data_IF_909747922388
#
_entry.id   IF_909747922388
#
_cell.length_a   1.000
_cell.length_b   1.000
_cell.length_c   1.000
_cell.angle_alpha   90.00
_cell.angle_beta   90.00
_cell.angle_gamma   90.00
#
_symmetry.space_group_name_H-M   'P 1'
#
loop_
_entity.id
_entity.type
_entity.pdbx_description
1 polymer ?
#
# COMPACT_ATOMS: atom_id res chain seq x y z
N UNK A 1 20.57 31.04 37.95
CA UNK A 1 18.86 30.82 36.98
C UNK A 1 17.59 29.82 38.36
N UNK A 2 16.80 31.12 38.48
CA UNK A 2 16.35 31.69 39.59
C UNK A 2 15.26 32.77 38.90
N UNK A 3 14.55 32.30 39.41
CA UNK A 3 13.62 33.52 39.53
C UNK A 3 12.45 33.84 38.71
N UNK A 4 12.71 33.86 37.52
CA UNK A 4 12.00 35.02 36.66
C UNK A 4 10.89 33.95 35.77
N UNK A 5 10.75 32.81 36.05
CA UNK A 5 9.30 31.21 35.37
C UNK A 5 8.34 31.78 36.57
N UNK A 6 8.27 32.23 37.53
CA UNK A 6 6.81 31.90 38.62
C UNK A 6 6.12 33.40 38.40
N UNK A 7 6.31 34.35 37.90
CA UNK A 7 5.47 35.79 37.93
C UNK A 7 4.58 35.73 36.83
N UNK A 8 4.67 34.92 35.83
CA UNK A 8 3.52 35.14 34.40
C UNK A 8 2.49 34.01 34.82
N UNK A 9 2.34 33.18 35.44
CA UNK A 9 1.36 31.97 35.86
C UNK A 9 0.71 32.42 36.85
N UNK A 10 0.74 33.82 37.44
CA UNK A 10 -0.40 33.84 38.54
C UNK A 10 -0.66 35.22 38.48
N UNK A 11 -0.82 35.94 37.28
CA UNK A 11 -1.51 37.10 36.64
C UNK A 11 -3.03 36.37 35.93
N UNK A 12 -3.11 35.44 35.46
CA UNK A 12 -4.46 35.37 34.71
C UNK A 12 -5.41 34.47 35.54
N UNK A 13 -5.41 34.04 36.73
CA UNK A 13 -6.38 33.84 37.93
C UNK A 13 -7.22 34.82 38.43
N UNK A 14 -6.62 36.49 38.33
CA UNK A 14 -7.36 37.32 39.15
C UNK A 14 -8.15 38.11 38.74
N UNK A 15 -9.01 38.01 37.17
CA UNK A 15 -9.84 38.15 36.62
C UNK A 15 -10.79 38.09 36.43
N UNK A 16 -11.57 37.11 36.52
CA UNK A 16 -12.77 36.19 36.72
C UNK A 16 -13.28 36.19 38.13
N UNK A 17 -13.45 37.03 38.92
CA UNK A 17 -14.34 37.33 39.86
C UNK A 17 -14.90 38.78 40.24
N UNK A 18 -15.63 39.09 39.55
CA UNK A 18 -16.18 40.46 39.99
C UNK A 18 -17.38 41.22 38.98
N UNK A 19 -18.36 40.75 38.79
CA UNK A 19 -19.81 41.38 38.29
C UNK A 19 -21.04 40.28 38.43
N UNK A 20 -21.54 40.40 39.96
CA UNK A 20 -22.77 39.92 40.00
C UNK A 20 -23.28 40.93 40.97
N UNK A 21 -24.36 41.36 40.61
CA UNK A 21 -25.76 41.83 41.27
C UNK A 21 -25.61 43.35 41.46
N UNK A 22 -26.18 44.18 40.91
CA UNK A 22 -26.90 45.68 41.92
C UNK A 22 -28.10 45.76 40.59
N UNK A 23 -29.49 45.50 41.63
CA UNK A 23 -30.92 45.85 40.85
C UNK A 23 -30.31 46.89 40.50
N UNK A 24 -31.66 47.29 39.48
CA UNK A 24 -32.37 47.92 39.12
C UNK A 24 -33.82 47.74 39.24
N UNK A 25 -34.29 47.75 40.63
CA UNK A 25 -36.10 47.51 40.45
C UNK A 25 -36.61 48.91 40.45
N UNK A 26 -37.18 49.39 39.67
CA UNK A 26 -37.99 50.85 39.80
C UNK A 26 -38.22 51.60 38.34
N UNK A 27 -38.95 51.30 37.93
CA UNK A 27 -40.03 52.28 36.70
C UNK A 27 -40.12 51.22 35.97
N UNK A 28 -41.82 50.87 36.00
CA UNK A 28 -42.94 49.82 34.86
C UNK A 28 -43.71 50.37 35.63
N UNK A 29 -44.14 51.76 35.63
CA UNK A 29 -45.72 52.17 35.21
C UNK A 29 -45.69 53.72 34.56
N UNK A 30 -46.99 53.42 33.71
CA UNK A 30 -47.38 54.61 32.52
C UNK A 30 -46.13 54.48 31.20
N UNK A 31 -46.65 53.37 30.67
CA UNK A 31 -47.29 53.91 29.29
C UNK A 31 -47.57 53.01 28.84
N UNK A 32 -48.89 52.95 29.46
CA UNK A 32 -50.04 52.05 28.05
C UNK A 32 -50.75 52.95 27.49
N UNK A 33 -51.55 53.06 26.18
CA UNK A 33 -52.07 53.29 25.30
C UNK A 33 -51.68 54.29 24.52
N UNK A 34 -51.66 53.73 23.05
CA UNK A 34 -51.98 54.69 22.06
C UNK A 34 -50.84 54.16 20.89
N UNK A 35 -50.89 52.74 20.49
CA UNK A 35 -50.14 52.87 19.21
C UNK A 35 -51.43 51.29 18.31
N UNK A 36 -52.16 51.83 17.51
CA UNK A 36 -53.19 51.58 16.69
C UNK A 36 -52.95 50.95 15.81
N UNK A 37 -53.35 50.04 15.16
CA UNK A 37 -53.43 48.74 14.44
C UNK A 37 -52.64 48.70 13.07
N UNK A 38 -51.76 49.65 12.93
CA UNK A 38 -50.50 49.69 11.57
C UNK A 38 -49.49 48.80 11.95
N UNK A 39 -49.20 48.74 13.12
CA UNK A 39 -47.44 48.72 13.44
C UNK A 39 -47.42 46.63 13.92
N UNK A 40 -48.76 46.28 13.85
CA UNK A 40 -48.54 45.03 14.39
C UNK A 40 -48.74 43.94 13.13
N UNK A 41 -48.83 44.51 11.79
CA UNK A 41 -49.20 43.78 10.40
C UNK A 41 -47.71 44.22 10.00
N UNK A 42 -46.77 44.86 10.41
CA UNK A 42 -45.46 44.77 10.26
C UNK A 42 -44.73 43.87 10.85
N UNK A 43 -44.59 44.00 11.85
CA UNK A 43 -44.03 43.00 13.04
C UNK A 43 -44.08 41.00 12.45
N UNK A 44 -45.24 41.19 12.29
CA UNK A 44 -45.47 39.55 11.74
C UNK A 44 -45.12 39.30 10.41
N UNK A 45 -44.89 40.08 9.53
CA UNK A 45 -44.16 40.14 8.32
C UNK A 45 -42.50 40.01 8.18
N UNK A 46 -41.94 40.40 9.45
CA UNK A 46 -40.36 40.38 9.34
C UNK A 46 -40.12 39.49 10.53
N UNK A 47 -41.03 38.34 11.41
CA UNK A 47 -40.91 37.51 12.35
C UNK A 47 -41.15 36.13 11.55
N UNK A 48 -41.83 36.49 10.24
CA UNK A 48 -41.91 35.34 9.42
C UNK A 48 -40.38 35.01 8.44
N UNK A 49 -40.24 36.37 7.89
CA UNK A 49 -39.25 36.24 7.09
C UNK A 49 -38.00 36.03 8.31
N UNK A 50 -37.87 35.70 9.11
CA UNK A 50 -36.60 35.29 10.09
C UNK A 50 -36.43 33.90 10.46
N UNK A 51 -37.41 32.97 10.04
CA UNK A 51 -37.54 31.65 10.65
C UNK A 51 -37.17 30.83 9.49
N UNK A 52 -36.81 31.62 8.24
CA UNK A 52 -36.28 30.23 7.44
C UNK A 52 -35.01 30.10 6.79
N UNK A 53 -33.42 30.89 7.56
CA UNK A 53 -32.78 30.12 7.73
C UNK A 53 -31.91 29.77 8.93
N UNK A 54 -32.81 28.89 9.48
CA UNK A 54 -32.01 27.67 10.20
C UNK A 54 -32.09 26.89 9.02
N UNK A 55 -30.92 26.84 8.46
CA UNK A 55 -30.33 25.23 7.83
C UNK A 55 -30.18 24.49 8.74
N UNK A 56 -31.18 23.14 8.36
CA UNK A 56 -31.32 21.88 8.97
C UNK A 56 -29.55 21.61 8.66
N UNK A 57 -28.50 21.73 9.78
CA UNK A 57 -27.59 20.93 9.47
C UNK A 57 -27.79 19.33 9.56
N UNK A 58 -27.89 19.08 8.45
CA UNK A 58 -28.45 17.44 7.85
C UNK A 58 -26.71 17.49 8.40
N UNK A 59 -27.51 15.98 9.16
CA UNK A 59 -26.22 15.04 10.15
C UNK A 59 -25.37 14.53 8.62
N UNK A 60 -24.01 15.23 9.01
CA UNK A 60 -23.06 14.14 7.88
C UNK A 60 -23.74 13.21 7.90
N UNK A 61 -23.41 12.16 6.93
CA UNK A 61 -23.03 10.53 6.92
C UNK A 61 -21.65 9.94 6.99
N UNK A 62 -21.37 9.48 8.17
CA UNK A 62 -20.03 8.76 8.21
C UNK A 62 -19.09 7.58 7.67
N UNK A 63 -18.45 7.96 6.85
CA UNK A 63 -17.72 6.41 6.47
C UNK A 63 -16.41 6.36 7.36
N UNK A 64 -16.31 5.16 7.87
CA UNK A 64 -15.71 4.67 8.24
C UNK A 64 -14.14 4.04 7.77
N UNK A 65 -13.38 4.20 7.24
CA UNK A 65 -12.14 4.16 6.48
C UNK A 65 -11.20 3.44 7.29
N UNK A 66 -10.70 2.21 6.81
CA UNK A 66 -9.70 1.19 7.24
C UNK A 66 -8.63 1.03 6.86
N UNK A 67 -7.24 1.43 7.51
CA UNK A 67 -6.06 1.04 6.87
C UNK A 67 -5.38 0.82 7.57
N UNK A 68 -3.81 -0.21 7.30
CA UNK A 68 -2.76 0.00 7.72
C UNK A 68 -1.71 1.37 7.31
N UNK A 69 -0.40 1.60 8.24
CA UNK A 69 0.38 1.91 7.98
C UNK A 69 1.41 2.47 9.17
N UNK A 70 2.50 2.93 8.82
CA UNK A 70 3.31 3.66 9.97
C UNK A 70 2.92 4.76 10.06
N UNK A 71 2.66 5.85 11.07
CA UNK A 71 2.44 6.98 11.38
C UNK A 71 2.60 8.09 10.38
N UNK A 72 3.25 7.85 9.39
CA UNK A 72 3.83 8.49 8.54
C UNK A 72 2.49 8.19 7.23
N UNK A 73 2.51 7.45 7.02
CA UNK A 73 1.36 6.76 6.46
C UNK A 73 -0.01 7.32 6.50
N UNK A 74 -0.35 6.82 7.62
CA UNK A 74 -1.56 7.22 8.29
C UNK A 74 -1.62 9.05 8.31
N UNK A 75 -0.92 9.66 8.42
CA UNK A 75 -0.57 11.27 7.88
C UNK A 75 -1.24 11.84 6.61
N UNK A 76 -0.68 10.75 5.62
CA UNK A 76 -1.05 10.51 4.25
C UNK A 76 -2.37 10.31 4.20
N UNK A 77 -3.11 9.36 4.55
CA UNK A 77 -4.26 9.01 4.96
C UNK A 77 -5.24 10.24 5.02
N UNK A 78 -4.92 11.09 6.46
CA UNK A 78 -5.39 11.85 6.78
C UNK A 78 -5.95 13.19 5.73
N UNK A 79 -4.53 13.53 4.87
CA UNK A 79 -4.84 14.58 3.77
C UNK A 79 -5.70 14.05 2.64
N UNK A 80 -5.81 12.76 2.76
CA UNK A 80 -6.60 12.34 1.77
C UNK A 80 -7.97 12.54 1.93
N UNK A 81 -8.27 12.01 3.09
CA UNK A 81 -9.23 12.82 3.84
C UNK A 81 -9.83 13.36 3.70
N UNK A 82 -9.35 14.65 4.57
CA UNK A 82 -9.75 15.89 4.40
C UNK A 82 -9.99 16.43 2.94
N UNK A 83 -9.12 15.83 1.51
CA UNK A 83 -9.13 16.54 0.64
C UNK A 83 -10.62 15.91 0.09
N UNK A 84 -11.19 14.96 0.31
CA UNK A 84 -12.38 14.33 0.10
C UNK A 84 -13.20 15.46 0.73
N UNK A 85 -13.19 15.38 2.24
CA UNK A 85 -14.83 16.13 2.68
C UNK A 85 -14.24 17.52 2.67
N UNK A 86 -13.64 18.21 1.83
CA UNK A 86 -13.47 19.57 1.47
C UNK A 86 -14.36 19.48 0.20
N UNK A 87 -14.44 18.48 -0.60
CA UNK A 87 -15.43 18.40 -1.81
C UNK A 87 -16.71 18.04 -1.78
N UNK A 88 -16.59 17.20 -0.65
CA UNK A 88 -17.60 16.41 -0.31
C UNK A 88 -18.22 17.06 1.00
N UNK A 89 -18.62 18.13 1.61
CA UNK A 89 -18.67 18.23 3.04
C UNK A 89 -20.09 17.47 3.60
N UNK A 90 -21.12 17.14 3.05
CA UNK A 90 -22.00 15.83 3.45
C UNK A 90 -21.48 14.77 4.00
N UNK A 91 -20.58 14.17 3.49
CA UNK A 91 -19.45 13.03 4.35
C UNK A 91 -18.45 12.94 4.99
N UNK A 92 -18.72 12.68 5.88
CA UNK A 92 -17.47 12.62 7.15
C UNK A 92 -16.62 11.16 7.00
N UNK A 93 -15.62 11.27 7.09
CA UNK A 93 -14.17 10.18 7.08
C UNK A 93 -13.68 9.93 8.19
N UNK A 94 -13.95 8.92 9.13
CA UNK A 94 -13.44 8.89 9.98
C UNK A 94 -12.07 7.73 10.23
N UNK A 95 -10.51 7.59 10.93
CA UNK A 95 -9.86 6.96 9.59
C UNK A 95 -9.69 5.66 10.98
N UNK A 96 -9.63 4.71 10.42
CA UNK A 96 -9.25 3.37 11.17
C UNK A 96 -8.15 2.66 11.24
N UNK A 97 -6.81 3.53 11.48
CA UNK A 97 -5.61 3.63 10.97
C UNK A 97 -4.80 1.88 12.10
N UNK A 98 -4.39 1.55 11.46
CA UNK A 98 -3.43 -0.02 12.63
C UNK A 98 -2.13 0.02 12.38
N UNK A 99 -1.22 -0.23 12.79
CA UNK A 99 -0.13 -0.82 12.60
C UNK A 99 -0.29 -2.28 11.68
N UNK A 100 0.39 -2.64 10.67
CA UNK A 100 0.32 -3.93 9.94
C UNK A 100 -0.50 -5.36 10.40
N UNK A 101 0.81 -6.08 11.38
CA UNK A 101 0.10 -6.99 11.90
C UNK A 101 -1.20 -7.15 12.65
N UNK A 102 -1.30 -5.77 13.37
CA UNK A 102 -2.40 -5.67 14.38
C UNK A 102 -3.91 -5.38 13.23
N UNK A 103 -3.29 -4.45 12.40
CA UNK A 103 -4.81 -4.62 11.39
C UNK A 103 -5.80 -5.96 10.64
N UNK A 104 -5.03 -7.11 10.36
CA UNK A 104 -5.52 -8.04 9.88
C UNK A 104 -5.97 -8.94 11.32
N UNK A 105 -4.96 -9.00 12.32
CA UNK A 105 -5.51 -9.63 13.35
C UNK A 105 -7.32 -9.06 14.12
N UNK A 106 -6.89 -7.33 13.96
CA UNK A 106 -8.21 -6.66 14.70
C UNK A 106 -9.86 -7.27 13.67
N UNK A 107 -9.45 -7.23 12.31
CA UNK A 107 -10.12 -7.21 11.48
C UNK A 107 -10.94 -8.78 11.57
N UNK A 108 -9.59 -9.78 11.78
CA UNK A 108 -10.33 -11.29 12.20
C UNK A 108 -10.87 -11.25 13.16
N UNK A 109 -10.65 -10.48 14.37
CA UNK A 109 -11.34 -10.89 15.45
C UNK A 109 -12.77 -10.33 15.82
N UNK A 110 -13.20 -8.53 14.59
CA UNK A 110 -14.39 -8.30 14.74
C UNK A 110 -15.11 -9.41 14.00
N UNK A 111 -14.52 -9.46 12.28
CA UNK A 111 -15.28 -11.03 11.35
C UNK A 111 -15.87 -12.28 12.57
N UNK A 112 -15.06 -12.61 13.41
CA UNK A 112 -15.34 -13.46 14.20
C UNK A 112 -16.39 -13.75 15.16
N UNK A 113 -16.30 -12.76 15.65
CA UNK A 113 -17.29 -12.04 17.00
C UNK A 113 -18.58 -11.88 16.06
N UNK A 114 -18.46 -11.20 14.45
CA UNK A 114 -20.07 -10.98 14.15
C UNK A 114 -19.99 -9.36 15.05
N UNK A 115 -19.27 -8.57 14.89
CA UNK A 115 -19.19 -7.23 15.46
C UNK A 115 -19.17 -6.24 13.90
N UNK A 116 -20.48 -6.02 13.12
CA UNK A 116 -20.23 -5.67 12.20
C UNK A 116 -20.37 -3.95 12.46
N UNK A 117 -20.83 -3.65 13.48
CA UNK A 117 -20.21 -1.92 13.84
C UNK A 117 -19.18 -1.49 14.08
N UNK A 118 -18.54 -2.61 14.54
CA UNK A 118 -16.65 -2.17 15.00
C UNK A 118 -15.95 -2.51 13.26
N UNK A 119 -16.50 -3.43 12.24
CA UNK A 119 -16.29 -3.30 11.21
C UNK A 119 -15.98 -1.71 10.42
N UNK A 120 -14.90 -1.49 9.03
CA UNK A 120 -15.13 -0.19 8.39
C UNK A 120 -15.16 -0.15 7.37
N UNK A 121 -16.28 0.34 6.84
CA UNK A 121 -16.86 0.71 5.83
C UNK A 121 -16.27 0.54 4.28
N UNK A 122 -15.03 1.24 3.94
CA UNK A 122 -13.60 1.22 3.58
C UNK A 122 -12.87 0.49 3.61
N UNK A 123 -12.71 -0.72 3.13
CA UNK A 123 -11.20 -1.32 3.55
C UNK A 123 -10.26 -1.12 3.01
N UNK A 124 -8.88 -0.75 3.34
CA UNK A 124 -7.50 -1.69 2.60
C UNK A 124 -7.18 -3.24 2.54
N UNK A 125 -7.47 -3.69 1.74
CA UNK A 125 -7.02 -5.33 1.65
C UNK A 125 -5.94 -5.77 0.80
N UNK A 126 -5.26 -6.92 1.08
CA UNK A 126 -4.14 -7.80 0.32
C UNK A 126 -4.32 -9.00 0.86
N UNK A 127 -4.41 -10.09 0.03
CA UNK A 127 -5.08 -10.40 -1.11
C UNK A 127 -6.36 -9.83 -0.82
N UNK A 128 -7.38 -9.42 -1.94
CA UNK A 128 -8.93 -9.73 -1.87
C UNK A 128 -9.32 -10.88 -1.94
N UNK A 129 -8.84 -11.53 -2.87
CA UNK A 129 -9.52 -13.01 -3.21
C UNK A 129 -9.58 -13.79 -1.42
N UNK A 130 -8.62 -13.17 -0.64
CA UNK A 130 -9.04 -14.22 0.21
C UNK A 130 -10.39 -13.64 1.16
N UNK A 131 -10.43 -12.42 1.42
CA UNK A 131 -12.00 -12.09 1.76
C UNK A 131 -13.11 -11.94 1.26
N UNK A 132 -12.90 -11.74 -0.12
CA UNK A 132 -14.23 -12.05 -1.18
C UNK A 132 -14.32 -13.56 -1.13
N UNK A 133 -13.17 -14.16 -0.73
CA UNK A 133 -13.93 -15.70 -0.79
C UNK A 133 -14.77 -16.07 0.70
N UNK A 134 -14.58 -15.30 1.40
CA UNK A 134 -15.08 -15.08 2.91
C UNK A 134 -16.39 -14.77 2.86
N UNK A 135 -17.03 -13.81 1.96
CA UNK A 135 -18.41 -13.10 1.65
C UNK A 135 -18.29 -12.11 2.51
N UNK A 136 -17.09 -11.57 3.41
CA UNK A 136 -17.22 -10.05 3.91
C UNK A 136 -17.27 -9.15 2.98
N UNK A 137 -17.14 -9.12 1.97
CA UNK A 137 -16.53 -7.88 0.84
C UNK A 137 -18.44 -7.90 0.19
N UNK A 138 -18.51 -6.43 -0.04
CA UNK A 138 -19.26 -6.58 -0.73
C UNK A 138 -19.21 -6.03 -2.73
N UNK A 139 -19.70 -6.68 -3.33
CA UNK A 139 -19.46 -6.86 -4.97
C UNK A 139 -19.41 -4.88 -5.48
N UNK A 140 -18.85 -4.98 -6.19
CA UNK A 140 -18.08 -3.71 -6.38
C UNK A 140 -19.03 -3.33 -8.35
N UNK A 141 -19.55 -4.48 -8.89
CA UNK A 141 -19.83 -4.30 -10.27
C UNK A 141 -21.28 -3.40 -10.31
N UNK A 142 -22.41 -3.49 -9.32
CA UNK A 142 -23.67 -2.75 -9.22
C UNK A 142 -23.09 -1.33 -9.30
N UNK A 143 -22.31 -0.65 -8.21
CA UNK A 143 -21.67 1.05 -8.35
C UNK A 143 -20.98 1.31 -8.99
N UNK A 144 -20.29 0.20 -10.19
CA UNK A 144 -19.64 0.66 -11.31
C UNK A 144 -20.18 1.04 -12.34
N UNK A 145 -21.46 0.11 -12.50
CA UNK A 145 -22.13 0.57 -13.57
C UNK A 145 -23.62 1.36 -13.16
N UNK A 146 -23.45 1.57 -12.44
CA UNK A 146 -24.75 2.35 -11.52
C UNK A 146 -24.23 3.82 -12.19
N UNK A 147 -22.75 3.97 -11.80
CA UNK A 147 -21.83 5.23 -11.40
C UNK A 147 -21.34 5.96 -12.67
N UNK A 148 -21.65 4.56 -13.94
CA UNK A 148 -20.46 4.93 -15.16
C UNK A 148 -18.70 4.92 -14.94
N UNK A 149 -18.29 4.63 -13.50
CA UNK A 149 -16.76 4.55 -13.37
C UNK A 149 -16.37 3.67 -14.25
N UNK A 150 -15.01 4.42 -15.12
CA UNK A 150 -14.16 3.52 -15.96
C UNK A 150 -13.06 2.93 -15.13
N UNK A 151 -12.93 1.61 -15.71
CA UNK A 151 -11.95 0.44 -15.00
C UNK A 151 -10.68 0.56 -16.30
N UNK A 152 -11.07 0.94 -17.25
CA UNK A 152 -10.17 0.35 -18.72
C UNK A 152 -8.57 1.54 -18.09
N UNK A 153 -8.58 2.72 -17.23
CA UNK A 153 -7.63 2.70 -17.15
C UNK A 153 -6.01 2.18 -16.09
N UNK A 154 -6.76 1.64 -15.47
CA UNK A 154 -5.86 0.56 -14.68
C UNK A 154 -5.31 -0.51 -15.52
N UNK A 155 -3.81 -0.89 -14.68
CA UNK A 155 -2.92 -1.59 -15.50
C UNK A 155 -3.13 -2.69 -15.85
N UNK A 156 -3.12 -3.55 -16.74
CA UNK A 156 -3.73 -5.26 -17.64
C UNK A 156 -4.24 -5.88 -16.39
N UNK A 157 -3.04 -6.25 -15.48
CA UNK A 157 -2.68 -7.06 -14.57
C UNK A 157 -3.48 -6.84 -13.35
N UNK A 158 -3.57 -5.38 -12.99
CA UNK A 158 -3.71 -4.91 -11.64
C UNK A 158 -5.26 -5.21 -11.28
N UNK A 159 -5.96 -4.75 -12.22
CA UNK A 159 -7.53 -4.93 -11.89
C UNK A 159 -7.85 -6.18 -11.58
N UNK A 160 -7.34 -7.21 -11.77
CA UNK A 160 -7.67 -8.72 -11.08
C UNK A 160 -7.05 -9.22 -9.90
N UNK A 161 -6.29 -8.40 -10.05
CA UNK A 161 -5.98 -8.65 -7.79
C UNK A 161 -7.43 -8.36 -7.31
N UNK A 162 -8.27 -7.32 -7.56
CA UNK A 162 -9.41 -6.57 -7.18
C UNK A 162 -10.36 -8.05 -6.89
N UNK A 163 -9.96 -9.29 -8.14
CA UNK A 163 -11.59 -9.61 -8.86
C UNK A 163 -11.25 -11.36 -7.87
N UNK A 164 -12.65 -11.70 -7.60
CA UNK A 164 -13.19 -13.13 -7.57
C UNK A 164 -14.12 -14.08 -8.52
N UNK A 165 -13.95 -14.71 -9.25
CA UNK A 165 -14.90 -14.99 -10.47
C UNK A 165 -15.00 -14.50 -11.33
N UNK A 166 -14.70 -13.18 -11.99
CA UNK A 166 -15.13 -12.27 -12.64
C UNK A 166 -15.78 -11.28 -12.00
N UNK A 167 -16.15 -11.46 -10.35
CA UNK A 167 -16.42 -9.88 -9.77
C UNK A 167 -15.34 -9.38 -9.60
N UNK A 168 -15.70 -8.40 -9.32
CA UNK A 168 -14.64 -6.87 -8.61
C UNK A 168 -14.83 -6.92 -7.38
N UNK A 169 -14.30 -6.85 -6.02
CA UNK A 169 -14.95 -6.59 -4.52
C UNK A 169 -13.48 -5.57 -4.27
N UNK A 170 -12.72 -5.00 -5.22
CA UNK A 170 -11.47 -3.92 -4.89
C UNK A 170 -11.26 -3.68 -6.00
N UNK A 171 -10.78 -1.98 -5.75
CA UNK A 171 -9.97 -1.37 -6.73
C UNK A 171 -8.72 -0.90 -6.15
N UNK A 172 -7.44 -1.64 -6.56
CA UNK A 172 -6.23 -1.39 -6.70
C UNK A 172 -5.88 0.14 -6.33
N UNK A 173 -5.20 0.16 -5.18
CA UNK A 173 -4.99 1.63 -4.55
C UNK A 173 -3.79 1.89 -5.51
N UNK A 174 -3.01 1.04 -5.82
CA UNK A 174 -0.99 1.14 -6.40
C UNK A 174 -0.85 0.16 -7.15
N UNK A 175 -0.37 0.15 -7.56
CA UNK A 175 0.80 -1.17 -8.24
C UNK A 175 2.22 -1.44 -7.09
N UNK A 176 2.21 -2.50 -6.91
CA UNK A 176 3.34 -2.76 -5.89
C UNK A 176 4.70 -3.13 -6.67
N UNK A 177 4.86 -2.62 -7.88
CA UNK A 177 5.91 -2.72 -9.07
C UNK A 177 7.34 -2.77 -8.24
N UNK A 178 8.18 -3.86 -8.69
CA UNK A 178 9.43 -3.51 -8.05
C UNK A 178 10.81 -2.79 -9.08
N UNK A 179 11.47 -2.52 -8.56
CA UNK A 179 12.57 -1.81 -9.64
C UNK A 179 13.77 -2.32 -8.18
N UNK A 180 14.86 -2.44 -9.18
CA UNK A 180 16.45 -2.15 -9.21
C UNK A 180 16.84 -0.93 -8.07
N UNK A 181 16.98 -0.50 -6.69
CA UNK A 181 17.56 0.69 -6.05
C UNK A 181 18.89 0.37 -6.02
N UNK A 182 19.50 1.34 -6.33
CA UNK A 182 21.59 1.25 -6.10
C UNK A 182 21.53 2.49 -5.64
N UNK A 183 22.55 2.43 -4.38
CA UNK A 183 23.22 3.20 -3.64
C UNK A 183 24.99 4.28 -4.31
N UNK A 184 24.51 5.12 -4.96
CA UNK A 184 25.23 6.15 -6.05
C UNK A 184 26.57 6.45 -5.46
N UNK A 185 26.71 6.18 -4.25
CA UNK A 185 27.81 6.24 -3.19
C UNK A 185 28.83 5.49 -2.97
N UNK A 186 28.00 4.06 -3.38
CA UNK A 186 28.67 2.71 -3.08
C UNK A 186 29.54 2.06 -4.31
N UNK A 187 28.51 2.53 -5.51
CA UNK A 187 29.30 2.58 -6.97
C UNK A 187 30.19 3.19 -7.37
N UNK A 188 29.91 4.46 -7.21
CA UNK A 188 31.19 5.61 -7.04
C UNK A 188 32.52 5.17 -6.59
N UNK A 189 32.43 4.76 -5.13
CA UNK A 189 33.32 4.43 -4.42
C UNK A 189 33.65 2.86 -5.25
N UNK A 190 33.33 1.88 -5.68
CA UNK A 190 33.83 1.07 -6.59
C UNK A 190 33.83 1.14 -7.93
N UNK A 191 33.98 2.35 -8.23
CA UNK A 191 34.39 2.57 -9.75
C UNK A 191 33.68 1.57 -10.90
N UNK A 192 32.05 1.39 -10.36
CA UNK A 192 31.15 0.53 -11.38
C UNK A 192 30.33 1.20 -12.18
N UNK A 193 30.02 1.03 -13.40
CA UNK A 193 28.71 2.48 -14.24
C UNK A 193 27.28 1.60 -13.27
N UNK A 194 26.86 2.63 -13.01
CA UNK A 194 25.31 2.72 -12.97
C UNK A 194 24.74 1.69 -13.11
N UNK A 195 23.55 0.91 -12.87
CA UNK A 195 22.84 0.25 -13.69
C UNK A 195 21.85 0.82 -14.39
N UNK A 196 21.79 0.34 -16.16
CA UNK A 196 20.36 1.28 -16.45
C UNK A 196 19.55 0.35 -16.82
N UNK A 197 18.24 0.59 -17.45
CA UNK A 197 17.36 -0.05 -17.82
C UNK A 197 17.27 -1.56 -18.56
N UNK A 198 18.26 -1.86 -19.30
CA UNK A 198 18.70 -2.81 -20.17
C UNK A 198 19.90 -3.97 -19.20
N UNK A 199 19.83 -3.76 -18.30
CA UNK A 199 21.19 -4.51 -17.67
C UNK A 199 20.20 -6.15 -17.41
N UNK A 200 21.52 -6.97 -17.86
CA UNK A 200 20.98 -8.22 -17.54
C UNK A 200 21.44 -9.00 -16.07
N UNK A 201 20.90 -10.20 -15.93
CA UNK A 201 21.53 -11.06 -14.92
C UNK A 201 23.28 -11.17 -14.89
N UNK A 202 23.98 -11.05 -16.30
CA UNK A 202 24.85 -11.12 -16.46
C UNK A 202 25.82 -10.06 -15.59
N UNK A 203 25.23 -8.93 -16.19
CA UNK A 203 25.36 -7.17 -16.03
C UNK A 203 25.01 -7.37 -14.23
N UNK A 204 24.02 -7.67 -13.99
CA UNK A 204 23.85 -7.72 -12.60
C UNK A 204 24.91 -8.94 -11.38
N UNK A 205 25.81 -9.87 -11.85
CA UNK A 205 26.60 -10.60 -11.08
C UNK A 205 27.86 -10.29 -11.22
N UNK A 206 28.36 -9.27 -13.02
CA UNK A 206 29.38 -8.93 -12.77
C UNK A 206 29.14 -7.89 -11.83
N UNK A 207 28.89 -6.56 -11.74
CA UNK A 207 28.28 -5.59 -10.90
C UNK A 207 28.54 -6.20 -9.48
N UNK A 208 27.81 -7.07 -8.84
CA UNK A 208 27.68 -8.00 -7.76
C UNK A 208 29.57 -8.11 -7.22
N UNK A 209 30.06 -8.96 -7.82
CA UNK A 209 31.48 -9.08 -7.63
C UNK A 209 32.17 -8.14 -6.96
N UNK A 210 32.12 -6.77 -7.98
CA UNK A 210 32.68 -5.52 -7.85
C UNK A 210 32.41 -4.97 -6.36
N UNK A 211 31.04 -4.81 -6.62
CA UNK A 211 30.49 -4.17 -5.04
C UNK A 211 30.42 -5.13 -3.72
N UNK A 212 30.77 -6.20 -3.92
CA UNK A 212 30.83 -6.75 -2.62
C UNK A 212 32.23 -6.77 -2.06
N UNK A 213 32.14 -6.48 -0.78
CA UNK A 213 33.27 -6.67 0.01
C UNK A 213 33.38 -7.55 0.79
N UNK A 214 34.45 -8.55 0.94
CA UNK A 214 35.10 -9.50 1.53
C UNK A 214 36.29 -9.48 1.91
N UNK A 215 36.63 -9.88 2.92
CA UNK A 215 37.89 -9.57 3.87
C UNK A 215 38.77 -11.40 3.36
N UNK A 216 39.77 -11.28 3.26
CA UNK A 216 40.39 -12.36 3.68
C UNK A 216 40.97 -13.51 4.47
N UNK A 217 39.59 -12.96 5.73
CA UNK A 217 39.18 -14.00 5.87
C UNK A 217 37.71 -15.07 5.90
N UNK A 218 37.19 -14.27 4.70
CA UNK A 218 36.04 -14.91 4.16
C UNK A 218 34.63 -14.13 5.10
N UNK A 219 34.98 -12.98 5.67
CA UNK A 219 33.61 -12.40 6.35
C UNK A 219 32.92 -11.17 5.28
N UNK A 220 31.84 -10.97 4.81
CA UNK A 220 31.52 -10.53 4.23
C UNK A 220 31.31 -8.95 4.98
N UNK A 221 31.52 -7.80 4.73
CA UNK A 221 31.08 -6.73 4.89
C UNK A 221 30.32 -5.70 4.67
N UNK A 222 30.68 -5.60 3.05
CA UNK A 222 28.94 -5.48 2.30
C UNK A 222 28.50 -6.32 1.29
N UNK A 223 27.49 -7.04 1.07
CA UNK A 223 26.57 -7.47 0.08
C UNK A 223 26.95 -6.63 -0.63
N UNK A 224 26.49 -7.23 -2.45
CA UNK A 224 25.78 -6.45 -3.31
C UNK A 224 24.22 -6.16 -3.69
N UNK A 225 23.94 -7.37 -3.06
CA UNK A 225 22.48 -7.52 -3.24
C UNK A 225 22.16 -7.78 -1.58
N UNK A 226 20.68 -7.09 -1.44
CA UNK A 226 19.96 -7.07 -0.22
C UNK A 226 18.45 -7.59 -0.93
N UNK A 227 18.21 -9.09 -0.79
CA UNK A 227 16.95 -9.34 -1.48
C UNK A 227 16.11 -10.37 -0.86
N UNK A 228 14.85 -10.09 -0.23
CA UNK A 228 14.21 -11.11 0.23
C UNK A 228 13.46 -12.44 -0.37
N UNK A 229 13.80 -13.56 0.24
CA UNK A 229 13.23 -14.83 -0.55
C UNK A 229 12.09 -14.74 -1.03
N UNK A 230 11.16 -13.69 -1.22
CA UNK A 230 10.26 -14.17 -2.28
C UNK A 230 10.69 -13.76 -3.22
N UNK A 231 11.26 -12.47 -3.35
CA UNK A 231 11.88 -11.93 -4.90
C UNK A 231 12.27 -13.24 -5.63
N UNK A 232 12.42 -14.40 -5.19
CA UNK A 232 12.17 -15.64 -6.72
C UNK A 232 11.21 -15.73 -7.52
N UNK A 233 10.30 -15.04 -7.22
CA UNK A 233 9.36 -14.95 -8.04
C UNK A 233 9.86 -14.01 -9.38
N UNK A 234 9.88 -13.03 -8.82
CA UNK A 234 10.68 -12.19 -10.00
C UNK A 234 11.49 -12.25 -10.95
N UNK A 235 12.68 -13.81 -10.68
CA UNK A 235 13.72 -14.11 -11.18
C UNK A 235 12.70 -15.28 -12.03
N UNK A 236 12.08 -15.88 -11.29
CA UNK A 236 11.15 -17.12 -12.01
C UNK A 236 10.19 -16.87 -13.24
N UNK A 237 9.34 -15.34 -13.03
CA UNK A 237 8.80 -14.98 -14.19
C UNK A 237 9.95 -14.55 -15.05
N UNK A 238 11.16 -13.81 -14.98
CA UNK A 238 11.57 -13.38 -16.22
C UNK A 238 12.36 -14.49 -16.95
N UNK A 239 12.47 -15.49 -16.49
CA UNK A 239 12.86 -16.71 -17.06
C UNK A 239 11.62 -17.32 -17.83
N UNK A 240 10.36 -16.65 -17.79
CA UNK A 240 9.11 -17.69 -18.68
C UNK A 240 8.52 -18.59 -17.80
N UNK A 241 9.15 -18.71 -16.29
CA UNK A 241 8.62 -19.67 -15.28
C UNK A 241 7.54 -19.19 -14.43
N UNK A 242 6.73 -20.31 -13.59
CA UNK A 242 5.95 -20.26 -12.77
C UNK A 242 5.83 -20.96 -11.60
N UNK A 243 5.25 -20.82 -10.30
CA UNK A 243 4.97 -21.35 -9.41
C UNK A 243 3.45 -22.67 -10.08
N UNK A 244 2.53 -22.49 -10.32
CA UNK A 244 1.40 -22.99 -10.80
C UNK A 244 1.29 -22.97 -12.40
N UNK A 245 0.88 -24.11 -12.88
CA UNK A 245 0.46 -23.94 -14.31
C UNK A 245 -0.47 -22.80 -14.72
N UNK A 246 -1.90 -22.31 -13.76
CA UNK A 246 -2.72 -21.49 -13.71
C UNK A 246 -2.65 -21.00 -12.12
N UNK A 247 -2.54 -19.71 -12.04
CA UNK A 247 -2.45 -18.74 -10.95
C UNK A 247 -4.03 -18.62 -10.57
N UNK A 248 -5.10 -18.82 -11.56
CA UNK A 248 -6.43 -18.75 -10.90
C UNK A 248 -6.78 -19.99 -10.72
N UNK A 249 -6.65 -21.06 -11.44
CA UNK A 249 -7.15 -22.09 -11.65
C UNK A 249 -6.28 -23.09 -11.10
N UNK A 250 -5.39 -23.25 -10.26
CA UNK A 250 -4.26 -24.05 -10.48
C UNK A 250 -4.39 -25.48 -10.40
N UNK A 251 -3.57 -26.61 -11.20
CA UNK A 251 -3.99 -27.71 -11.38
C UNK A 251 -2.44 -28.38 -11.15
N UNK A 252 -1.71 -27.92 -11.27
CA UNK A 252 -0.26 -28.31 -11.52
C UNK A 252 0.98 -27.19 -10.82
N UNK A 253 1.73 -27.86 -9.90
CA UNK A 253 3.22 -26.89 -10.15
C UNK A 253 3.50 -27.40 -10.97
N UNK A 254 4.69 -26.15 -11.30
CA UNK A 254 5.50 -26.26 -11.98
C UNK A 254 6.99 -25.39 -12.00
N UNK A 255 7.29 -25.59 -10.52
CA UNK A 255 8.54 -25.25 -9.73
C UNK A 255 9.73 -26.14 -10.06
N UNK A 256 9.17 -27.44 -10.36
CA UNK A 256 10.18 -28.05 -10.72
C UNK A 256 10.63 -28.90 -12.39
N UNK A 257 10.02 -27.36 -13.03
CA UNK A 257 10.13 -27.58 -14.81
C UNK A 257 11.74 -26.74 -14.82
N UNK A 258 12.73 -26.94 -15.59
CA UNK A 258 14.27 -26.65 -16.23
C UNK A 258 13.72 -25.00 -15.99
N UNK A 259 13.15 -23.85 -16.56
CA UNK A 259 13.08 -22.44 -16.57
C UNK A 259 13.44 -22.31 -15.06
N UNK A 260 12.18 -22.80 -14.25
CA UNK A 260 12.02 -22.69 -12.91
C UNK A 260 12.97 -22.95 -12.15
N UNK A 261 13.76 -24.37 -12.25
CA UNK A 261 14.95 -24.76 -11.18
C UNK A 261 16.20 -23.72 -11.95
N UNK A 262 16.51 -23.60 -13.18
CA UNK A 262 17.83 -22.42 -13.46
C UNK A 262 17.27 -20.94 -12.85
N UNK A 263 16.34 -20.71 -12.91
CA UNK A 263 15.82 -19.19 -12.39
C UNK A 263 16.18 -19.16 -10.84
N UNK A 264 16.05 -19.92 -10.19
CA UNK A 264 16.02 -20.20 -8.69
C UNK A 264 17.63 -20.76 -8.37
N UNK A 265 18.15 -21.85 -9.30
CA UNK A 265 19.32 -21.38 -8.89
C UNK A 265 20.22 -20.31 -9.39
N UNK A 266 19.87 -19.64 -10.49
CA UNK A 266 20.72 -18.22 -10.11
C UNK A 266 20.39 -17.32 -9.10
N UNK A 267 19.29 -17.00 -8.80
CA UNK A 267 19.00 -16.07 -7.15
C UNK A 267 19.97 -17.02 -6.18
N UNK A 268 20.14 -18.34 -5.97
CA UNK A 268 20.39 -18.86 -4.98
C UNK A 268 21.71 -18.63 -4.87
N UNK A 269 22.54 -19.00 -6.08
CA UNK A 269 23.81 -18.86 -6.76
C UNK A 269 24.37 -17.40 -6.22
N UNK A 270 23.68 -16.26 -6.08
CA UNK A 270 24.10 -15.35 -5.69
C UNK A 270 24.40 -15.03 -4.27
N UNK A 271 23.63 -15.63 -3.65
CA UNK A 271 23.92 -16.21 -2.06
C UNK A 271 24.86 -17.17 -2.08
N UNK A 272 24.93 -18.35 -2.28
CA UNK A 272 26.16 -19.36 -2.38
C UNK A 272 27.55 -18.83 -2.87
N UNK A 273 27.51 -17.53 -3.95
CA UNK A 273 28.73 -16.91 -3.87
C UNK A 273 29.11 -15.75 -3.28
N UNK A 274 28.19 -15.43 -1.85
CA UNK A 274 28.16 -14.17 -1.13
C UNK A 274 28.19 -12.69 -2.07
N UNK A 275 27.69 -12.78 -2.87
CA UNK A 275 26.97 -11.80 -3.62
C UNK A 275 25.95 -11.26 -3.45
N UNK A 276 25.03 -12.17 -2.61
CA UNK A 276 23.47 -11.65 -2.04
C UNK A 276 23.81 -12.16 -0.65
N UNK A 277 22.80 -11.30 0.05
CA UNK A 277 22.65 -11.52 1.94
C UNK A 277 21.88 -12.59 1.76
N UNK A 278 21.67 -13.50 2.70
CA UNK A 278 20.64 -15.03 2.69
C UNK A 278 19.45 -14.20 3.81
N UNK A 279 18.22 -14.74 3.19
CA UNK A 279 17.30 -14.19 3.73
C UNK A 279 17.04 -14.25 5.36
N UNK A 280 17.35 -15.15 5.89
CA UNK A 280 17.38 -14.88 7.42
C UNK A 280 18.38 -13.70 8.59
N UNK A 281 19.72 -13.56 7.57
CA UNK A 281 20.82 -12.83 8.27
C UNK A 281 19.74 -11.29 7.20
N UNK A 282 19.24 -11.24 6.74
CA UNK A 282 18.98 -9.80 6.02
C UNK A 282 17.63 -9.26 6.76
N UNK A 283 16.95 -10.62 7.25
CA UNK A 283 15.77 -10.10 8.35
C UNK A 283 16.44 -9.85 9.96
N UNK A 284 17.71 -10.25 10.16
CA UNK A 284 18.29 -10.16 11.44
C UNK A 284 18.67 -8.45 11.15
N UNK A 285 19.47 -8.26 10.04
CA UNK A 285 19.49 -6.95 9.86
C UNK A 285 19.07 -5.38 9.56
N UNK A 286 17.94 -5.94 9.93
CA UNK A 286 16.44 -4.75 9.51
C UNK A 286 15.50 -4.74 8.17
N UNK A 287 15.81 -5.95 7.30
CA UNK A 287 15.44 -6.23 5.89
C UNK A 287 16.02 -5.14 5.35
N UNK A 288 15.54 -5.28 4.23
CA UNK A 288 16.22 -4.58 2.52
C UNK A 288 16.58 -3.19 2.54
N UNK A 289 15.23 -2.56 3.38
CA UNK A 289 15.46 -1.02 3.45
C UNK A 289 16.64 -1.11 4.86
N UNK A 290 16.79 -1.82 5.50
CA UNK A 290 17.82 -1.38 7.01
C UNK A 290 19.11 -1.51 5.93
N UNK A 291 19.27 -2.66 5.70
CA UNK A 291 20.53 -3.18 4.79
C UNK A 291 21.10 -1.87 3.75
N UNK A 292 20.14 -1.57 2.76
CA UNK A 292 20.35 -0.10 2.26
C UNK A 292 21.08 1.16 2.96
N UNK A 293 20.52 1.52 3.74
CA UNK A 293 20.44 2.56 4.32
C UNK A 293 21.76 2.37 5.12
N UNK A 294 22.02 1.55 5.90
CA UNK A 294 23.35 0.90 6.13
C UNK A 294 24.54 1.22 5.81
N UNK A 295 24.37 0.80 4.52
CA UNK A 295 25.48 0.80 3.36
C UNK A 295 25.86 -1.25 3.39
N UNK A 296 25.14 -1.64 3.71
CA UNK A 296 25.68 -3.53 4.25
C UNK A 296 25.00 -4.27 2.58
N UNK A 297 23.98 -3.33 1.90
CA UNK A 297 23.53 -4.06 0.60
C UNK A 297 23.89 -2.36 -0.37
N UNK A 298 24.62 -2.77 -1.59
CA UNK A 298 25.15 -1.64 -2.58
C UNK A 298 23.41 -1.50 -3.44
N UNK A 299 22.94 -2.95 -3.48
CA UNK A 299 21.21 -2.41 -4.17
C UNK A 299 20.59 -3.16 -3.49
N UNK A 300 19.12 -3.29 -3.68
CA UNK A 300 17.66 -3.99 -3.03
C UNK A 300 16.84 -3.79 -4.33
N UNK A 301 16.48 -5.28 -3.85
CA UNK A 301 15.15 -5.29 -4.94
C UNK A 301 13.35 -4.44 -4.25
N UNK A 302 12.66 -2.95 -4.50
CA UNK A 302 11.99 -2.94 -3.81
C UNK A 302 10.65 -2.02 -4.85
N UNK A 303 9.74 -1.76 -4.21
CA UNK A 303 8.72 -1.12 -4.57
C UNK A 303 9.17 0.41 -4.44
N UNK A 304 7.85 1.69 -4.51
CA UNK A 304 7.75 2.91 -4.41
C UNK A 304 7.35 3.41 -3.14
N UNK A 305 7.02 2.03 -2.09
CA UNK A 305 6.98 2.06 -0.81
C UNK A 305 8.02 2.71 -0.10
N UNK A 306 9.91 2.36 -0.39
CA UNK A 306 10.47 3.10 0.13
C UNK A 306 11.35 4.24 0.00
N UNK A 307 11.07 4.56 -0.71
CA UNK A 307 11.20 6.24 -1.62
C UNK A 307 11.08 7.31 -0.47
N UNK A 308 9.76 7.32 0.61
CA UNK A 308 9.80 8.15 1.01
C UNK A 308 10.92 7.95 2.69
N UNK A 309 11.31 6.87 2.88
CA UNK A 309 11.66 6.50 3.99
C UNK A 309 13.56 6.97 3.34
N UNK A 310 13.93 6.69 2.22
CA UNK A 310 15.03 6.70 1.73
C UNK A 310 15.27 8.11 1.39
N UNK A 311 14.22 8.97 1.07
CA UNK A 311 14.38 10.63 0.80
C UNK A 311 14.71 10.95 2.32
N UNK A 312 13.72 10.72 3.80
CA UNK A 312 13.52 11.23 4.49
C UNK A 312 15.24 11.25 5.04
N UNK A 313 16.21 10.21 4.96
CA UNK A 313 17.41 9.85 5.07
C UNK A 313 18.32 10.31 4.45
N UNK A 314 17.61 11.36 3.23
CA UNK A 314 18.60 12.01 2.21
C UNK A 314 19.36 11.05 1.92
N UNK A 315 19.54 9.94 1.12
CA UNK A 315 20.38 9.01 0.48
C UNK A 315 20.89 9.49 -0.52
N UNK A 316 21.22 9.23 -1.31
CA UNK A 316 21.98 9.14 -3.04
C UNK A 316 22.02 7.70 -3.65
N UNK A 317 21.06 7.90 -4.19
CA UNK A 317 20.09 6.84 -4.96
C UNK A 317 19.35 6.86 -5.56
N UNK A 318 19.26 5.69 -7.05
CA UNK A 318 18.77 5.99 -7.81
C UNK A 318 17.99 4.81 -8.08
N UNK A 319 16.83 4.38 -9.34
CA UNK A 319 16.37 3.40 -8.88
C UNK A 319 16.81 2.84 -11.15
N UNK A 320 16.80 1.47 -11.47
CA UNK A 320 16.93 0.88 -12.34
C UNK A 320 15.72 -0.13 -12.79
N UNK A 321 14.87 -0.62 -14.19
CA UNK A 321 14.18 -1.66 -13.87
C UNK A 321 14.95 -3.07 -13.62
N UNK A 322 14.45 -3.94 -13.14
CA UNK A 322 15.05 -5.46 -12.55
C UNK A 322 15.64 -5.61 -14.10
N UNK A 323 17.42 -6.21 -13.57
CA UNK A 323 17.66 -7.00 -14.93
C UNK A 323 17.00 -8.59 -14.86
N UNK A 324 17.08 -8.28 -16.43
CA UNK A 324 16.75 -9.74 -16.60
C UNK A 324 17.27 -10.64 -17.45
N UNK A 325 17.39 -12.10 -17.64
CA UNK A 325 17.89 -13.26 -17.98
C UNK A 325 18.33 -12.79 -19.96
N UNK A 326 19.23 -13.64 -20.43
CA UNK A 326 19.33 -13.18 -21.89
C UNK A 326 18.50 -13.77 -22.55
N UNK A 327 17.19 -13.46 -23.81
CA UNK A 327 16.23 -13.99 -24.26
C UNK A 327 15.14 -14.07 -23.45
N UNK A 328 15.51 -13.49 -21.93
CA UNK A 328 14.16 -13.58 -21.34
C UNK A 328 12.92 -12.76 -21.19
N UNK A 329 12.56 -12.39 -20.33
CA UNK A 329 11.13 -11.09 -20.41
C UNK A 329 11.21 -10.24 -19.02
N UNK A 330 10.63 -9.15 -18.95
CA UNK A 330 9.70 -8.48 -17.84
C UNK A 330 8.46 -9.24 -17.19
N UNK A 331 9.09 -9.61 -16.16
CA UNK A 331 7.63 -10.05 -15.37
C UNK A 331 7.77 -8.92 -14.11
N UNK A 332 7.74 -7.85 -13.70
CA UNK A 332 7.45 -7.55 -12.61
C UNK A 332 5.88 -7.83 -11.97
N UNK A 333 6.10 -8.70 -10.75
CA UNK A 333 4.79 -8.99 -10.22
C UNK A 333 3.88 -7.92 -9.94
N UNK A 334 2.88 -7.98 -10.27
CA UNK A 334 1.60 -7.36 -10.14
C UNK A 334 0.80 -7.53 -8.72
N UNK A 335 1.31 -6.89 -7.83
CA UNK A 335 1.06 -6.92 -6.85
C UNK A 335 0.61 -5.59 -5.66
N UNK A 336 -0.04 -5.79 -4.57
CA UNK A 336 -0.15 -4.36 -3.93
C UNK A 336 -1.45 -4.77 -3.19
N UNK A 337 -2.00 -3.54 -2.70
CA UNK A 337 -3.60 -3.62 -1.95
C UNK A 337 -4.68 -3.18 -2.64
N UNK A 338 -5.81 -3.29 -2.16
CA UNK A 338 -7.04 -2.45 -2.71
C UNK A 338 -7.93 -2.11 -1.81
N UNK A 339 -8.47 -0.74 -2.35
CA UNK A 339 -10.11 -0.65 -1.86
C UNK A 339 -10.44 -0.98 -1.75
N UNK A 340 -11.45 -1.91 -0.77
CA UNK A 340 -12.61 -2.44 -0.87
C UNK A 340 -14.26 -2.02 -0.14
N UNK A 341 -14.73 -2.49 -0.08
CA UNK A 341 -16.31 -2.18 0.38
C UNK A 341 -16.37 -3.62 1.65
N UNK A 342 -17.09 -3.07 2.85
CA UNK A 342 -17.17 -3.68 3.74
C UNK A 342 -18.71 -4.15 3.19
N UNK A 343 -19.24 -5.72 3.26
CA UNK A 343 -20.82 -5.83 3.26
C UNK A 343 -21.57 -5.65 4.41
N UNK A 344 -20.90 -5.24 5.66
CA UNK A 344 -21.74 -4.72 6.56
C UNK A 344 -21.60 -2.88 6.84
N UNK A 345 -21.23 -2.31 5.84
CA UNK A 345 -21.79 -1.07 5.46
C UNK A 345 -23.23 -0.41 5.32
N UNK A 346 -23.48 0.44 6.33
CA UNK A 346 -24.46 1.18 6.45
C UNK A 346 -25.15 1.60 5.54
N UNK A 347 -24.26 2.45 4.86
CA UNK A 347 -24.35 2.98 3.44
C UNK A 347 -23.06 3.34 2.68
N UNK A 348 -23.77 2.34 1.76
CA UNK A 348 -23.23 1.48 0.56
C UNK A 348 -22.88 2.83 -0.62
N UNK A 349 -23.74 3.82 -0.51
CA UNK A 349 -23.51 4.86 -1.66
C UNK A 349 -22.75 5.63 -1.00
N UNK A 350 -22.79 6.32 0.21
CA UNK A 350 -21.25 7.07 0.74
C UNK A 350 -20.03 6.49 0.09
N UNK A 351 -19.94 5.07 1.06
CA UNK A 351 -18.96 4.30 0.70
C UNK A 351 -18.10 4.60 -0.37
N UNK A 352 -19.42 4.04 -1.75
CA UNK A 352 -18.86 3.74 -2.74
C UNK A 352 -18.47 5.66 -2.89
N UNK A 353 -18.92 6.43 -3.01
CA UNK A 353 -18.28 7.94 -3.57
C UNK A 353 -17.45 8.41 -3.04
N UNK A 354 -17.05 8.07 -1.72
CA UNK A 354 -15.71 8.27 -1.31
C UNK A 354 -14.48 6.98 -1.72
N UNK A 355 -14.94 5.66 -1.68
CA UNK A 355 -13.79 4.79 -2.88
C UNK A 355 -13.63 4.83 -3.89
N UNK A 356 -14.89 5.51 -5.03
CA UNK A 356 -14.39 6.01 -6.66
C UNK A 356 -13.77 7.25 -6.33
N UNK A 357 -13.93 7.97 -5.65
CA UNK A 357 -13.02 9.57 -5.73
C UNK A 357 -11.33 8.90 -5.11
N UNK A 358 -11.22 7.78 -4.14
CA UNK A 358 -10.14 7.63 -3.62
C UNK A 358 -9.58 6.82 -5.11
N UNK A 359 -9.91 6.29 -5.79
CA UNK A 359 -9.68 5.71 -7.30
C UNK A 359 -9.96 6.43 -8.58
N UNK A 360 -10.16 8.32 -8.41
CA UNK A 360 -10.20 8.96 -9.44
C UNK A 360 -8.60 10.11 -9.57
N UNK A 361 -8.56 10.45 -11.23
CA UNK A 361 -7.40 11.13 -11.19
C UNK A 361 -7.17 12.33 -10.50
N UNK A 362 -8.43 12.95 -10.24
CA UNK A 362 -8.51 14.05 -9.58
C UNK A 362 -8.41 14.24 -8.08
N UNK A 363 -8.69 12.76 -7.91
CA UNK A 363 -8.93 12.65 -6.68
C UNK A 363 -7.41 12.04 -5.73
N UNK A 364 -8.40 11.18 -4.84
CA UNK A 364 -7.10 10.22 -3.91
C UNK A 364 -6.08 9.42 -5.22
N UNK A 365 -5.97 9.31 -6.22
CA UNK A 365 -4.47 9.20 -6.54
C UNK A 365 -3.84 10.06 -7.16
N UNK A 366 -4.66 10.92 -7.43
CA UNK A 366 -3.69 12.42 -7.69
C UNK A 366 -2.67 12.94 -6.06
N UNK A 367 -3.80 13.03 -4.99
CA UNK A 367 -3.16 13.30 -3.25
C UNK A 367 -1.89 12.02 -2.68
N UNK A 368 -1.90 10.69 -3.42
CA UNK A 368 -0.66 10.21 -2.97
C UNK A 368 0.09 9.93 -4.54
N UNK A 369 0.10 10.73 -5.51
CA UNK A 369 1.09 10.65 -6.67
C UNK A 369 1.69 11.74 -5.88
N UNK A 370 1.35 12.64 -6.09
CA UNK A 370 1.81 13.78 -5.06
C UNK A 370 3.15 13.94 -4.11
N UNK A 371 2.48 12.79 -3.19
CA UNK A 371 3.25 12.13 -2.17
C UNK A 371 4.43 11.32 -2.28
N UNK A 372 4.85 11.44 -4.10
CA UNK A 372 5.90 9.94 -4.16
C UNK A 372 6.07 8.66 -3.57
N UNK A 373 4.97 8.21 -2.80
CA UNK A 373 4.66 6.82 -2.46
C UNK A 373 4.65 5.55 -2.88
N UNK A 374 3.71 5.88 -3.69
CA UNK A 374 3.23 5.14 -4.70
C UNK A 374 3.61 5.27 -6.21
N UNK A 375 3.16 3.85 -7.00
CA UNK A 375 3.27 4.05 -8.15
C UNK A 375 2.37 3.73 -8.41
N UNK A 376 1.07 4.80 -8.98
CA UNK A 376 -0.29 4.98 -9.35
C UNK A 376 -0.81 3.77 -9.64
N UNK A 377 -2.18 3.14 -9.55
CA UNK A 377 -2.78 2.53 -10.28
C UNK A 377 -3.77 2.71 -11.70
N UNK A 378 -3.49 4.02 -11.57
CA UNK A 378 -4.21 4.10 -13.12
C UNK A 378 -3.15 4.61 -14.09
N UNK A 379 -2.62 4.36 -14.69
CA UNK A 379 -2.06 4.48 -15.87
C UNK A 379 -1.70 5.89 -16.50
N UNK A 380 -2.11 6.79 -16.63
CA UNK A 380 -2.58 7.72 -17.07
C UNK A 380 -2.28 8.90 -16.03
N UNK A 381 -2.39 8.94 -14.83
CA UNK A 381 -1.41 9.07 -13.48
C UNK A 381 0.00 8.98 -13.60
N UNK A 382 0.42 7.62 -13.95
CA UNK A 382 1.44 7.07 -13.36
C UNK A 382 2.32 7.88 -14.46
N UNK A 383 1.96 7.63 -15.81
CA UNK A 383 2.97 8.74 -16.79
C UNK A 383 2.36 10.44 -16.84
N UNK A 384 1.90 10.28 -15.82
CA UNK A 384 1.76 11.91 -16.08
C UNK A 384 3.03 12.74 -15.70
N UNK A 385 2.95 14.25 -15.20
CA UNK A 385 4.50 14.86 -14.81
C UNK A 385 4.44 15.04 -13.59
N UNK A 386 3.08 14.43 -12.92
CA UNK A 386 2.72 14.68 -11.20
C UNK A 386 3.32 13.41 -10.42
N UNK A 387 4.36 12.61 -11.35
CA UNK A 387 4.98 11.30 -10.83
C UNK A 387 6.29 11.75 -11.70
N UNK A 388 6.39 11.45 -12.91
CA UNK A 388 7.80 11.83 -13.47
C UNK A 388 8.27 13.01 -13.49
N UNK A 389 7.71 14.00 -13.14
CA UNK A 389 8.15 15.03 -12.97
C UNK A 389 8.42 15.86 -11.40
N UNK A 390 8.62 14.77 -10.35
CA UNK A 390 8.61 14.68 -8.91
C UNK A 390 10.19 15.33 -8.84
N UNK A 391 10.71 16.08 -8.74
CA UNK A 391 12.11 16.95 -8.19
C UNK A 391 12.80 16.01 -7.09
N UNK A 392 12.78 14.99 -7.23
CA UNK A 392 13.47 14.50 -5.61
C UNK A 392 13.46 12.98 -6.18
N UNK A 393 15.01 11.99 -5.51
CA UNK A 393 15.32 10.84 -6.03
C UNK A 393 13.92 10.35 -6.08
N UNK A 394 13.95 9.24 -6.71
CA UNK A 394 14.83 8.76 -7.37
C UNK A 394 14.58 9.47 -9.25
N UNK A 395 15.89 9.41 -9.94
CA UNK A 395 15.46 10.14 -10.88
C UNK A 395 14.89 9.61 -12.05
N UNK A 396 15.54 8.09 -12.26
CA UNK A 396 14.24 6.99 -12.95
C UNK A 396 13.30 6.71 -12.62
N UNK A 397 12.36 7.33 -12.64
CA UNK A 397 10.89 7.11 -11.92
C UNK A 397 10.34 6.03 -13.40
N UNK A 398 11.31 6.31 -14.29
CA UNK A 398 10.42 5.76 -15.70
C UNK A 398 10.50 4.18 -15.76
N UNK A 399 11.91 3.80 -14.60
CA UNK A 399 11.88 1.73 -14.42
C UNK A 399 10.65 1.82 -14.35
N UNK A 400 9.88 2.16 -12.85
CA UNK A 400 8.53 2.07 -12.76
C UNK A 400 7.59 1.46 -13.68
N UNK A 401 7.61 2.68 -14.83
CA UNK A 401 6.68 2.40 -15.53
C UNK A 401 7.03 1.30 -16.85
N UNK A 402 8.32 0.97 -16.56
CA UNK A 402 8.78 0.11 -17.49
C UNK A 402 8.58 -1.58 -16.93
N UNK A 403 8.39 -1.77 -15.66
CA UNK A 403 8.35 -2.45 -15.42
C UNK A 403 6.54 -2.71 -14.71
N UNK A 404 6.23 -1.94 -14.76
CA UNK A 404 4.71 -2.07 -14.36
C UNK A 404 3.52 -2.28 -16.00
N UNK A 405 4.28 -1.69 -16.99
CA UNK A 405 4.02 -2.29 -18.38
C UNK A 405 3.78 -3.88 -18.29
N UNK A 406 4.59 -4.11 -17.75
CA UNK A 406 4.95 -5.55 -17.84
C UNK A 406 4.59 -6.70 -17.05
N UNK A 407 3.93 -5.99 -15.90
CA UNK A 407 3.35 -6.88 -15.05
C UNK A 407 2.68 -7.93 -14.76
N UNK A 408 2.67 -9.13 -14.34
CA UNK A 408 1.88 -10.15 -14.55
C UNK A 408 1.31 -10.51 -13.30
N UNK A 409 0.12 -11.05 -13.01
CA UNK A 409 -0.34 -12.19 -12.08
C UNK A 409 0.90 -13.05 -11.48
N UNK A 410 1.48 -12.99 -10.08
CA UNK A 410 2.67 -12.94 -10.29
C UNK A 410 2.64 -13.30 -8.30
N UNK A 411 2.79 -12.80 -7.67
CA UNK A 411 3.49 -12.98 -6.06
C UNK A 411 2.67 -13.28 -5.31
N UNK A 412 0.62 -13.00 -5.20
CA UNK A 412 -0.16 -13.73 -4.88
C UNK A 412 -0.86 -14.49 -5.48
N UNK A 413 -1.26 -15.44 -5.10
CA UNK A 413 -2.30 -16.61 -5.83
C UNK A 413 -3.53 -15.99 -5.70
N UNK A 414 -4.14 -15.92 -7.97
CA UNK A 414 -5.61 -15.59 -7.22
C UNK A 414 -6.96 -16.16 -6.77
N UNK A 415 -6.26 -17.26 -6.03
CA UNK A 415 -7.63 -18.74 -5.73
C UNK A 415 -7.22 -18.40 -3.76
N UNK A 416 -8.52 -18.36 -3.16
CA UNK A 416 -8.47 -18.48 -1.85
C UNK A 416 -7.54 -18.80 -0.92
N UNK A 417 -7.27 -19.98 -1.50
CA UNK A 417 -6.43 -20.89 -0.51
C UNK A 417 -4.71 -20.48 -0.85
N UNK A 418 -4.47 -19.45 -1.26
CA UNK A 418 -3.35 -19.16 -1.86
C UNK A 418 -2.28 -19.26 -0.05
N UNK A 419 -2.49 -18.40 0.21
CA UNK A 419 -1.80 -18.07 1.47
C UNK A 419 -1.62 -19.59 2.62
N UNK A 420 -2.47 -20.11 2.75
CA UNK A 420 -2.06 -21.10 2.95
C UNK A 420 -1.03 -22.58 2.35
N UNK A 421 -1.06 -22.70 1.03
CA UNK A 421 -0.15 -23.05 0.82
C UNK A 421 0.88 -22.44 0.35
N UNK A 422 1.13 -20.96 0.22
CA UNK A 422 2.55 -20.31 0.22
C UNK A 422 2.99 -20.94 1.82
N UNK A 423 2.25 -20.15 3.10
CA UNK A 423 2.94 -20.53 3.81
C UNK A 423 3.42 -21.59 4.59
N UNK A 424 2.34 -22.72 4.12
CA UNK A 424 2.63 -23.78 4.91
C UNK A 424 3.60 -24.85 3.93
N UNK A 425 3.44 -25.08 2.57
CA UNK A 425 4.26 -25.82 1.89
C UNK A 425 5.78 -25.52 0.93
N UNK A 426 5.27 -23.92 0.09
CA UNK A 426 6.15 -23.03 -0.26
C UNK A 426 7.33 -22.34 0.31
N UNK A 427 6.76 -21.91 0.96
CA UNK A 427 7.94 -21.42 2.16
C UNK A 427 9.09 -21.63 2.66
N UNK A 428 8.75 -22.81 3.63
CA UNK A 428 9.21 -23.31 4.18
C UNK A 428 10.02 -24.72 3.37
N UNK A 429 9.81 -25.07 2.33
CA UNK A 429 10.85 -25.91 1.33
C UNK A 429 11.43 -25.23 0.46
N UNK A 430 11.46 -24.12 0.23
CA UNK A 430 12.18 -22.71 -0.31
C UNK A 430 13.34 -22.57 0.33
N UNK A 431 12.85 -22.37 1.95
CA UNK A 431 14.20 -22.11 2.83
C UNK A 431 15.19 -22.90 3.07
N UNK A 432 14.99 -23.79 2.83
CA UNK A 432 15.74 -24.66 2.77
C UNK A 432 17.14 -25.00 1.43
N UNK A 433 16.57 -23.73 0.06
CA UNK A 433 17.66 -23.16 -0.36
C UNK A 433 18.11 -21.69 -0.26
N UNK A 434 17.13 -21.30 0.44
CA UNK A 434 18.15 -19.98 1.02
C UNK A 434 18.81 -19.96 2.19
N UNK A 435 18.70 -21.31 2.60
CA UNK A 435 19.68 -21.68 3.71
C UNK A 435 21.09 -22.10 3.16
N UNK A 436 20.66 -22.15 1.80
CA UNK A 436 21.92 -23.59 0.65
C UNK A 436 22.53 -25.26 1.92
N UNK A 437 21.41 -25.08 2.50
CA UNK A 437 21.34 -26.90 3.52
C UNK A 437 20.87 -28.22 1.99
N UNK A 438 19.83 -27.80 1.38
CA UNK A 438 20.01 -28.90 0.45
C UNK A 438 19.92 -27.93 -1.28
N UNK A 439 20.36 -28.89 -2.35
CA UNK A 439 20.43 -28.35 -4.22
C UNK A 439 19.12 -28.17 -4.27
N UNK A 440 18.70 -26.64 -5.44
CA UNK A 440 17.35 -26.29 -5.57
C UNK A 440 17.15 -27.38 -6.23
N UNK A 441 17.36 -28.24 -7.51
CA UNK A 441 16.59 -28.93 -7.77
C UNK A 441 15.86 -30.27 -7.38
N UNK A 442 16.20 -31.20 -6.33
CA UNK A 442 15.58 -32.03 -4.82
C UNK A 442 14.60 -30.93 -4.46
N UNK A 443 15.27 -29.87 -3.33
CA UNK A 443 13.96 -29.26 -3.22
C UNK A 443 13.14 -28.72 -4.14
N UNK A 444 12.84 -28.51 -5.41
CA UNK A 444 12.14 -28.09 -6.28
C UNK A 444 10.98 -29.43 -6.30
N UNK A 445 11.84 -30.36 -6.84
CA UNK A 445 11.02 -31.56 -7.09
C UNK A 445 10.11 -31.98 -6.04
N UNK A 446 10.24 -31.83 -4.52
CA UNK A 446 9.59 -32.23 -3.38
C UNK A 446 8.48 -31.47 -3.20
N UNK A 447 8.82 -29.77 -2.96
CA UNK A 447 7.78 -28.91 -3.22
C UNK A 447 6.26 -29.18 -4.30
N UNK A 448 7.18 -29.34 -5.26
CA UNK A 448 5.94 -29.71 -6.56
C UNK A 448 5.28 -31.19 -6.12
N UNK A 449 5.52 -32.22 -5.44
CA UNK A 449 5.18 -32.80 -5.06
C UNK A 449 3.75 -33.15 -3.64
N UNK A 450 4.25 -31.97 -3.10
CA UNK A 450 3.57 -31.43 -2.07
C UNK A 450 2.54 -30.70 -2.10
N UNK A 451 2.85 -29.59 -3.07
CA UNK A 451 1.73 -28.39 -3.53
C UNK A 451 0.92 -29.40 -4.44
N UNK A 452 1.49 -30.31 -5.24
CA UNK A 452 0.36 -31.07 -6.05
C UNK A 452 -0.69 -31.74 -5.18
N UNK A 453 -0.31 -32.52 -3.74
CA UNK A 453 -0.74 -33.35 -2.96
C UNK A 453 -1.81 -31.88 -2.39
N UNK A 454 -1.50 -30.95 -1.84
CA UNK A 454 -2.54 -30.16 -1.30
C UNK A 454 -3.56 -29.41 -2.43
N UNK A 455 -3.16 -29.29 -3.72
CA UNK A 455 -4.68 -28.99 -4.91
C UNK A 455 -5.38 -30.15 -4.44
N UNK A 456 -4.66 -31.28 -4.97
CA UNK A 456 -5.61 -32.47 -4.65
C UNK A 456 -6.61 -32.26 -3.89
N UNK A 457 -6.11 -32.13 -2.35
CA UNK A 457 -7.05 -31.83 -1.10
C UNK A 457 -7.79 -31.24 -1.03
N UNK A 458 -7.64 -30.14 -2.16
CA UNK A 458 -8.52 -28.78 -1.88
C UNK A 458 -9.34 -28.61 -3.18
N UNK A 459 -9.81 -30.05 -4.13
CA UNK A 459 -10.58 -30.11 -5.16
C UNK A 459 -10.02 -29.43 -6.58
N UNK A 460 -8.51 -28.87 -6.33
CA UNK A 460 -8.01 -28.28 -7.45
C UNK A 460 -6.96 -28.80 -7.77
N UNK A 461 -6.64 -30.16 -7.78
CA UNK A 461 -5.92 -30.94 -8.75
C UNK A 461 -6.50 -32.77 -9.75
N UNK A 462 -5.86 -32.85 -10.56
CA UNK A 462 -6.26 -34.04 -10.87
C UNK A 462 -5.26 -34.95 -10.52
#
# INVERSE_FOLDING_TARGET
>A
MSEEKIEVQNNISSRRKFITTAAVSGRVKEIQMKITGSLMKTLIGVACGLLVCVGIAQAKTTVTWGMWGSPAEIKTHQRVADAFMASHPDIQIILWGQPWGDYFTKLKTLWAAGDKEGIPDVLFLSPVVTYAGQGVLEPLDPFIKASGYDTSDYWPSLLDFGKLKGTIYGLPRDIGIEVLYYNKDIFDEAGVSYPTNFWTWDDLKAAAKQLSKITTSGRVQRYALGAEGGKYQLFLGQNRGSILNDMVNPTACTLSEPVAVEAISFFAGLMDEKLAMRPSALSQAGGDAGVFQSGQAAMIIQNASRISAFNAAKMNYDVAAVPIPAGGQRSGTAGGAAWTMSKYSDDKDAAWTFLSWLQSTEGGQMVYTISGEILPALRSTAVSDAFLGINAPPANRAAFIIEGNNAKKGRSGYFPNWGTLNGKVISPNLSRIWSGSEPVRAVLKETCKEVNSFLQSKGLGF
#
